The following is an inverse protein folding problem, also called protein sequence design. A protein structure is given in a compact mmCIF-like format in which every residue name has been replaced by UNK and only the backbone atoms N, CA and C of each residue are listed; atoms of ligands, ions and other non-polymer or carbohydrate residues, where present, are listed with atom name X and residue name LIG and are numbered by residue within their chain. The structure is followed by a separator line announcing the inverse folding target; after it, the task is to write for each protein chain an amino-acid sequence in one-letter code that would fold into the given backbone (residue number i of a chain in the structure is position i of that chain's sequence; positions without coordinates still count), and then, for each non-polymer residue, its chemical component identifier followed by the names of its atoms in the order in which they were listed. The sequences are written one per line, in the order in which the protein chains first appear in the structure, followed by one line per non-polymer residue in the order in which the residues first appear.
data_IF_906608717507
#
_entry.id   IF_906608717507
#
_cell.length_a   1.000
_cell.length_b   1.000
_cell.length_c   1.000
_cell.angle_alpha   90.00
_cell.angle_beta   90.00
_cell.angle_gamma   90.00
#
_symmetry.space_group_name_H-M   'P 1'
#
loop_
_entity.id
_entity.type
_entity.pdbx_description
1 polymer ?
#
# COMPACT_ATOMS: atom_id res chain seq x y z
N UNK A 1 -27.16 13.45 -29.86
CA UNK A 1 -26.36 14.37 -29.43
C UNK A 1 -24.92 13.37 -29.23
N UNK A 2 -24.18 12.84 -29.35
CA UNK A 2 -22.87 12.33 -28.54
C UNK A 2 -22.05 13.31 -27.86
N UNK A 3 -22.35 12.73 -26.61
CA UNK A 3 -20.82 13.89 -25.80
C UNK A 3 -19.94 12.98 -24.82
N UNK A 4 -19.06 13.70 -25.29
CA UNK A 4 -17.91 12.96 -23.97
C UNK A 4 -17.42 13.90 -22.85
N UNK A 5 -17.53 12.68 -22.10
CA UNK A 5 -17.46 12.92 -20.72
C UNK A 5 -15.70 12.41 -20.05
N UNK A 6 -15.23 13.60 -19.87
CA UNK A 6 -13.67 13.12 -18.85
C UNK A 6 -14.29 13.16 -17.62
N UNK A 7 -13.47 11.73 -16.95
CA UNK A 7 -13.61 12.15 -15.95
C UNK A 7 -11.92 11.91 -15.08
N UNK A 8 -12.51 12.41 -13.53
CA UNK A 8 -10.96 12.59 -12.77
C UNK A 8 -11.02 12.38 -11.36
N UNK A 9 -10.28 11.40 -10.58
CA UNK A 9 -10.53 10.50 -9.76
C UNK A 9 -9.22 11.39 -8.42
N UNK A 10 -9.17 12.26 -7.46
CA UNK A 10 -8.43 12.92 -6.81
C UNK A 10 -8.70 12.57 -4.92
N UNK A 11 -7.65 12.91 -4.47
CA UNK A 11 -6.24 12.88 -4.54
C UNK A 11 -5.45 12.02 -4.98
N UNK A 12 -4.30 11.93 -6.44
CA UNK A 12 -3.50 11.12 -6.49
C UNK A 12 -2.51 11.32 -5.24
N UNK A 13 -1.44 12.41 -5.46
CA UNK A 13 -0.31 12.95 -4.97
C UNK A 13 -0.60 12.33 -3.24
N UNK A 14 -1.41 13.77 -2.85
CA UNK A 14 -1.90 13.23 -1.60
C UNK A 14 -2.03 11.49 -1.00
N UNK A 15 -2.74 11.05 -1.87
CA UNK A 15 -3.14 9.44 -1.31
C UNK A 15 -1.82 8.38 -1.55
N UNK A 16 -1.23 8.77 -2.49
CA UNK A 16 -0.13 7.62 -3.09
C UNK A 16 1.30 8.07 -2.40
N UNK A 17 1.54 9.34 -2.07
CA UNK A 17 3.13 9.53 -2.13
C UNK A 17 3.10 9.76 -0.93
N UNK A 18 1.84 9.89 0.07
CA UNK A 18 2.25 9.89 1.64
C UNK A 18 1.70 8.28 2.42
N UNK A 19 3.12 7.43 2.18
CA UNK A 19 3.07 6.10 1.84
C UNK A 19 4.57 5.99 2.90
N UNK A 20 4.73 5.44 3.78
CA UNK A 20 6.06 5.03 4.66
C UNK A 20 6.18 3.64 4.11
N UNK A 21 5.91 3.14 3.15
CA UNK A 21 5.91 1.86 3.23
C UNK A 21 5.81 1.44 2.19
N UNK A 22 6.60 0.63 0.98
CA UNK A 22 6.44 0.34 -0.14
C UNK A 22 4.90 -0.61 -0.41
N UNK A 23 4.74 -1.49 0.75
CA UNK A 23 3.08 -1.94 0.42
C UNK A 23 2.23 -0.98 0.82
N UNK A 24 2.48 0.09 1.59
CA UNK A 24 1.77 1.27 1.45
C UNK A 24 1.50 2.06 0.54
N UNK A 25 2.24 2.12 -0.86
CA UNK A 25 2.40 2.80 -1.64
C UNK A 25 1.70 1.95 -3.02
N UNK A 26 1.98 0.41 -2.94
CA UNK A 26 1.47 -0.45 -3.67
C UNK A 26 0.15 -0.06 -3.32
N UNK A 27 -0.20 -0.73 -2.36
CA UNK A 27 -1.92 -0.43 -1.55
C UNK A 27 -2.75 0.87 -2.21
N UNK A 28 -1.81 1.80 -2.03
CA UNK A 28 -2.64 3.26 -2.69
C UNK A 28 -2.94 3.04 -4.42
N UNK A 29 -1.97 3.01 -4.94
CA UNK A 29 -2.34 2.75 -6.00
C UNK A 29 -3.07 1.85 -6.70
N UNK A 30 -3.10 0.47 -5.96
CA UNK A 30 -4.06 -0.37 -6.16
C UNK A 30 -5.49 -0.22 -5.94
N UNK A 31 -5.22 0.76 -4.59
CA UNK A 31 -6.90 0.86 -4.87
C UNK A 31 -7.40 2.04 -5.64
N UNK A 32 -6.47 2.73 -5.75
CA UNK A 32 -6.85 4.29 -6.36
C UNK A 32 -7.19 3.56 -8.02
N UNK A 33 -6.48 2.29 -8.96
CA UNK A 33 -7.10 1.73 -9.91
C UNK A 33 -8.33 0.97 -9.66
N UNK A 34 -8.55 0.27 -8.48
CA UNK A 34 -9.67 -0.33 -8.32
C UNK A 34 -11.19 0.47 -8.41
N UNK A 35 -10.92 1.40 -7.14
CA UNK A 35 -11.90 2.83 -7.56
C UNK A 35 -12.56 3.60 -8.63
N UNK A 36 -11.38 3.64 -9.72
CA UNK A 36 -11.20 3.68 -11.27
C UNK A 36 -11.95 2.45 -11.67
N UNK A 37 -11.76 1.34 -11.90
CA UNK A 37 -12.62 0.16 -12.27
C UNK A 37 -13.74 -0.30 -11.82
N UNK A 38 -14.27 0.36 -10.72
CA UNK A 38 -16.11 0.72 -10.22
C UNK A 38 -16.39 1.59 -11.16
N UNK A 39 -15.72 3.02 -10.74
CA UNK A 39 -16.74 3.95 -11.43
C UNK A 39 -17.02 4.08 -13.04
N UNK A 40 -15.95 3.36 -13.83
CA UNK A 40 -15.58 2.90 -15.00
C UNK A 40 -17.03 1.95 -15.26
N UNK A 41 -17.06 0.78 -14.67
CA UNK A 41 -18.30 -0.15 -14.30
C UNK A 41 -19.62 0.14 -14.16
N UNK A 42 -19.63 1.94 -13.08
CA UNK A 42 -20.80 2.21 -12.80
C UNK A 42 -21.17 2.98 -14.33
N UNK A 43 -20.63 3.62 -14.88
CA UNK A 43 -20.95 4.57 -16.15
C UNK A 43 -20.72 3.36 -17.45
N UNK A 44 -20.46 2.56 -17.33
CA UNK A 44 -20.83 1.30 -18.07
C UNK A 44 -22.19 1.16 -18.16
N UNK A 45 -23.07 0.49 -16.69
CA UNK A 45 -24.14 0.58 -16.26
C UNK A 45 -25.09 1.37 -16.94
N UNK A 46 -24.23 2.54 -17.11
CA UNK A 46 -25.73 3.70 -16.79
C UNK A 46 -26.01 4.17 -18.72
N UNK A 47 -25.11 3.34 -19.35
CA UNK A 47 -24.88 4.00 -21.18
C UNK A 47 -23.89 4.56 -21.41
N UNK A 48 -22.81 4.64 -20.76
CA UNK A 48 -21.62 4.91 -21.39
C UNK A 48 -20.27 4.31 -21.75
N UNK A 49 -19.70 4.66 -22.79
CA UNK A 49 -19.15 3.65 -23.05
C UNK A 49 -17.66 4.30 -22.91
N UNK A 50 -16.20 3.64 -22.18
CA UNK A 50 -15.00 3.65 -21.80
C UNK A 50 -14.33 3.68 -23.43
N UNK A 51 -13.58 5.27 -23.76
CA UNK A 51 -13.27 5.03 -24.66
C UNK A 51 -11.26 5.45 -24.62
N UNK A 52 -10.89 5.67 -23.47
CA UNK A 52 -10.29 5.91 -22.79
C UNK A 52 -9.96 5.55 -21.07
N UNK A 53 -8.84 4.61 -20.82
CA UNK A 53 -8.04 3.76 -21.72
C UNK A 53 -9.19 2.56 -22.22
N UNK A 54 -8.14 1.90 -23.02
CA UNK A 54 -8.97 0.83 -23.50
C UNK A 54 -9.29 -0.25 -22.10
N UNK A 55 -10.10 -0.41 -21.73
CA UNK A 55 -10.50 -1.49 -20.58
C UNK A 55 -10.80 -2.76 -20.93
N UNK A 56 -11.68 -3.28 -21.97
CA UNK A 56 -11.93 -4.20 -22.67
C UNK A 56 -10.99 -5.61 -22.26
N UNK A 57 -9.97 -5.68 -22.12
CA UNK A 57 -8.75 -6.45 -22.07
C UNK A 57 -7.90 -6.64 -20.67
N UNK A 58 -8.43 -5.53 -20.06
CA UNK A 58 -7.89 -5.31 -18.68
C UNK A 58 -8.43 -6.14 -17.47
N UNK A 59 -6.92 -6.71 -17.02
CA UNK A 59 -7.65 -8.27 -16.20
C UNK A 59 -8.13 -7.28 -14.66
N UNK A 60 -7.96 -6.33 -14.40
CA UNK A 60 -8.26 -5.47 -13.01
C UNK A 60 -10.00 -5.37 -13.14
N UNK A 61 -10.49 -4.77 -14.34
CA UNK A 61 -11.65 -4.17 -14.96
C UNK A 61 -12.64 -5.69 -15.05
N UNK A 62 -11.59 -6.66 -16.16
CA UNK A 62 -12.50 -7.75 -15.92
C UNK A 62 -13.44 -8.68 -14.89
N UNK A 63 -12.09 -8.29 -13.65
CA UNK A 63 -12.40 -8.90 -12.16
C UNK A 63 -13.94 -8.29 -11.53
N UNK A 64 -13.55 -6.78 -11.46
CA UNK A 64 -14.54 -5.96 -11.04
C UNK A 64 -16.14 -5.90 -11.75
N UNK A 65 -15.69 -6.48 -13.26
CA UNK A 65 -17.17 -6.69 -13.58
C UNK A 65 -17.29 -8.58 -13.86
N UNK A 66 -16.84 -9.10 -12.66
CA UNK A 66 -17.72 -10.39 -12.28
C UNK A 66 -16.45 -11.16 -13.34
N UNK A 67 -15.60 -10.76 -14.43
CA UNK A 67 -14.97 -11.71 -15.35
C UNK A 67 -13.81 -12.60 -14.26
N UNK A 68 -14.11 -13.04 -13.73
CA UNK A 68 -12.59 -13.67 -12.63
C UNK A 68 -12.00 -15.00 -13.59
N UNK A 69 -11.35 -14.76 -14.67
CA UNK A 69 -10.85 -15.45 -15.07
C UNK A 69 -9.15 -16.14 -14.49
N UNK A 70 -8.48 -16.42 -14.36
CA UNK A 70 -7.29 -16.42 -14.08
C UNK A 70 -6.39 -16.18 -12.93
N UNK A 71 -5.31 -15.55 -12.57
CA UNK A 71 -5.00 -15.05 -11.47
C UNK A 71 -5.72 -14.14 -11.05
N UNK A 72 -5.59 -13.73 -9.50
CA UNK A 72 -5.93 -12.74 -9.30
C UNK A 72 -5.13 -11.50 -9.50
N UNK A 73 -5.65 -10.05 -10.21
CA UNK A 73 -4.89 -8.81 -10.51
C UNK A 73 -4.07 -8.30 -9.42
N UNK A 74 -3.16 -8.82 -9.33
CA UNK A 74 -2.26 -7.98 -8.38
C UNK A 74 -1.44 -6.37 -8.86
N UNK A 75 -2.09 -5.16 -10.16
CA UNK A 75 -1.57 -4.74 -10.44
C UNK A 75 -2.68 -3.81 -10.85
N UNK A 76 -2.56 -2.73 -9.93
CA UNK A 76 -3.75 -1.56 -10.19
C UNK A 76 -2.92 -0.93 -11.59
N UNK A 77 -3.73 -1.59 -12.70
CA UNK A 77 -3.64 -1.09 -13.91
C UNK A 77 -4.26 -0.03 -14.46
N UNK A 78 -5.41 0.44 -13.81
CA UNK A 78 -6.29 1.54 -14.31
C UNK A 78 -5.74 2.99 -13.84
N UNK A 79 -6.23 3.73 -14.88
CA UNK A 79 -5.57 5.37 -14.57
C UNK A 79 -7.27 5.98 -13.85
N UNK A 80 -6.29 6.77 -13.01
CA UNK A 80 -7.20 7.99 -12.48
C UNK A 80 -8.34 9.13 -12.53
N UNK A 81 -8.02 8.92 -14.28
CA UNK A 81 -8.59 9.50 -15.63
C UNK A 81 -8.55 8.78 -16.39
N UNK A 82 -10.13 9.32 -17.06
CA UNK A 82 -10.40 8.29 -18.00
C UNK A 82 -11.62 9.63 -18.78
N UNK A 83 -12.01 8.91 -20.01
CA UNK A 83 -12.86 9.59 -20.96
C UNK A 83 -14.00 8.67 -21.49
N UNK A 84 -15.11 8.91 -21.60
CA UNK A 84 -16.58 8.23 -21.74
C UNK A 84 -17.54 8.91 -23.10
N UNK A 85 -17.56 7.84 -24.05
CA UNK A 85 -19.21 8.07 -24.83
C UNK A 85 -19.83 7.78 -24.20
N UNK A 86 -21.02 8.89 -24.45
CA UNK A 86 -22.38 8.93 -23.85
C UNK A 86 -23.33 9.13 -25.10
N UNK A 87 -24.27 8.61 -25.24
CA UNK A 87 -26.17 9.09 -25.80
C UNK A 87 -26.81 9.41 -24.70
N UNK A 88 -26.99 10.00 -24.18
CA UNK A 88 -27.49 10.54 -22.70
C UNK A 88 -27.28 11.53 -22.18
N UNK A 89 -27.97 11.08 -20.93
CA UNK A 89 -27.91 11.99 -19.94
C UNK A 89 -26.55 12.15 -19.18
N UNK A 90 -25.75 12.67 -19.09
CA UNK A 90 -24.03 13.27 -19.34
C UNK A 90 -24.05 12.98 -17.33
N UNK A 91 -24.80 13.48 -17.06
CA UNK A 91 -25.02 13.71 -15.94
C UNK A 91 -25.68 12.59 -15.14
N UNK A 92 -25.98 11.97 -14.93
CA UNK A 92 -26.86 10.94 -15.02
C UNK A 92 -26.04 9.52 -14.86
N UNK A 93 -25.18 9.53 -16.11
CA UNK A 93 -24.48 8.75 -16.22
C UNK A 93 -23.16 9.11 -15.38
N UNK A 94 -22.27 9.99 -14.95
CA UNK A 94 -21.55 10.47 -14.01
C UNK A 94 -21.94 10.48 -12.68
N UNK A 95 -22.93 10.59 -12.48
CA UNK A 95 -23.48 10.08 -11.06
C UNK A 95 -23.36 8.72 -10.33
N UNK A 96 -23.78 8.06 -11.72
CA UNK A 96 -23.56 6.20 -11.58
C UNK A 96 -22.19 5.98 -11.45
N UNK A 97 -21.07 6.35 -11.99
CA UNK A 97 -19.83 6.59 -11.90
C UNK A 97 -19.68 6.81 -10.49
N UNK A 98 -19.73 8.04 -9.51
CA UNK A 98 -19.58 8.67 -8.89
C UNK A 98 -20.14 7.52 -7.70
N UNK A 99 -21.10 7.17 -7.43
CA UNK A 99 -21.95 5.88 -6.95
C UNK A 99 -21.42 4.79 -6.33
N UNK A 100 -20.89 4.26 -7.82
CA UNK A 100 -20.15 3.14 -7.88
C UNK A 100 -18.69 3.16 -7.31
N UNK A 101 -17.92 3.93 -7.46
CA UNK A 101 -16.71 4.34 -6.70
C UNK A 101 -16.50 4.89 -4.93
N UNK A 102 -18.00 5.26 -4.86
CA UNK A 102 -18.23 5.72 -3.70
C UNK A 102 -18.88 4.14 -2.61
N UNK A 103 -19.51 3.35 -3.44
CA UNK A 103 -20.08 2.01 -2.60
C UNK A 103 -18.99 1.56 -2.73
N UNK A 104 -17.95 1.14 -3.47
CA UNK A 104 -16.51 0.39 -3.52
C UNK A 104 -15.60 1.00 -2.56
N UNK A 105 -15.97 2.16 -1.97
CA UNK A 105 -14.79 3.14 -0.95
C UNK A 105 -15.31 2.50 0.18
N UNK A 106 -16.61 2.75 0.54
CA UNK A 106 -17.51 2.66 1.61
C UNK A 106 -17.30 0.54 1.66
N UNK A 107 -16.93 -0.05 1.24
CA UNK A 107 -16.78 -1.32 1.20
C UNK A 107 -15.62 -1.58 1.42
N UNK A 108 -14.63 -1.12 0.93
CA UNK A 108 -13.17 -1.06 1.57
C UNK A 108 -13.27 -1.00 3.06
N UNK A 109 -13.60 0.52 3.44
CA UNK A 109 -13.71 0.83 4.36
C UNK A 109 -13.78 0.41 6.08
N UNK A 110 -15.56 -0.25 5.46
CA UNK A 110 -16.11 -1.30 6.30
C UNK A 110 -14.99 -2.72 6.47
N UNK A 111 -14.61 -2.87 5.49
CA UNK A 111 -14.19 -4.12 5.76
C UNK A 111 -12.66 -3.99 6.86
N UNK A 112 -11.71 -2.82 6.96
CA UNK A 112 -11.07 -2.31 7.75
C UNK A 112 -11.55 -1.99 9.09
N UNK A 113 -12.94 -1.57 9.08
CA UNK A 113 -13.46 -0.77 10.27
C UNK A 113 -13.90 -1.85 11.13
N UNK A 114 -14.51 -3.18 10.52
CA UNK A 114 -14.98 -4.17 11.44
C UNK A 114 -13.75 -5.05 11.94
N UNK A 115 -12.81 -5.08 11.15
CA UNK A 115 -12.11 -6.00 11.67
C UNK A 115 -10.88 -5.33 12.61
N UNK A 116 -10.61 -4.46 12.68
CA UNK A 116 -9.28 -3.53 13.41
C UNK A 116 -9.57 -2.28 14.50
N UNK A 117 -11.11 -2.23 14.26
CA UNK A 117 -11.77 -0.45 15.25
C UNK A 117 -13.11 -1.48 15.91
N UNK A 118 -13.59 -1.51 15.23
CA UNK A 118 -15.13 -2.44 15.96
C UNK A 118 -14.67 -3.55 16.43
N UNK A 119 -14.30 -4.36 16.48
CA UNK A 119 -13.65 -5.59 17.05
C UNK A 119 -13.10 -5.26 18.34
N UNK A 120 -13.02 -5.99 19.67
CA UNK A 120 -13.16 -6.18 21.08
C UNK A 120 -13.46 -4.48 21.46
N UNK A 121 -14.64 -3.92 20.98
CA UNK A 121 -15.13 -2.51 20.92
C UNK A 121 -13.53 -1.35 21.08
N UNK A 122 -12.76 -1.44 20.52
CA UNK A 122 -11.27 -0.66 20.33
C UNK A 122 -12.01 1.13 20.22
N UNK A 123 -12.96 1.36 19.20
CA UNK A 123 -13.85 2.36 19.38
C UNK A 123 -14.02 2.93 20.51
N UNK A 124 -14.33 2.08 21.09
CA UNK A 124 -15.04 2.82 22.84
C UNK A 124 -13.63 3.46 23.58
N UNK A 125 -12.88 2.75 23.44
CA UNK A 125 -11.60 3.05 24.01
C UNK A 125 -11.13 4.84 23.30
N UNK A 126 -11.76 5.24 22.26
CA UNK A 126 -11.51 6.79 22.02
C UNK A 126 -12.40 7.48 21.98
N UNK A 127 -12.24 8.96 21.38
CA UNK A 127 -12.84 10.09 21.78
C UNK A 127 -13.52 10.23 20.23
N UNK A 128 -14.68 10.25 19.79
CA UNK A 128 -15.46 10.62 18.53
C UNK A 128 -14.64 10.02 17.32
N UNK A 129 -14.16 8.39 18.00
CA UNK A 129 -13.51 8.00 16.90
C UNK A 129 -14.40 7.24 15.51
N UNK A 130 -15.90 6.70 15.73
CA UNK A 130 -16.37 6.49 14.67
C UNK A 130 -16.77 7.68 13.76
N UNK A 131 -17.10 9.14 14.33
CA UNK A 131 -17.25 10.44 13.84
C UNK A 131 -15.84 11.04 13.08
N UNK A 132 -14.53 10.64 13.56
CA UNK A 132 -13.58 10.94 12.64
C UNK A 132 -13.08 9.93 11.57
N UNK A 133 -13.80 8.82 11.74
CA UNK A 133 -13.60 8.20 10.53
C UNK A 133 -14.58 7.87 9.53
N UNK A 134 -15.84 7.99 9.55
CA UNK A 134 -16.75 8.85 9.15
C UNK A 134 -16.45 9.71 8.28
N UNK A 135 -16.10 11.28 9.12
CA UNK A 135 -15.72 12.51 8.14
C UNK A 135 -14.62 11.69 7.33
N UNK A 136 -13.63 11.84 7.79
CA UNK A 136 -12.42 11.47 6.63
C UNK A 136 -12.93 10.46 5.42
N UNK A 137 -13.40 9.27 5.41
CA UNK A 137 -14.52 8.64 4.74
C UNK A 137 -14.86 8.88 3.65
N UNK A 138 -16.17 9.89 4.06
CA UNK A 138 -16.86 10.65 3.21
C UNK A 138 -16.33 11.91 2.60
N UNK A 139 -15.65 12.33 3.16
CA UNK A 139 -14.67 13.56 2.44
C UNK A 139 -13.09 13.88 1.99
N UNK A 140 -13.20 12.36 1.73
CA UNK A 140 -11.70 11.78 1.24
C UNK A 140 -11.43 12.28 -0.24
N UNK A 141 -12.34 11.38 -1.30
CA UNK A 141 -12.13 11.63 -2.12
C UNK A 141 -13.13 13.05 -3.17
N UNK A 142 -12.04 13.61 -4.13
CA UNK A 142 -12.92 14.65 -5.00
C UNK A 142 -12.83 13.91 -6.35
N UNK A 143 -13.97 13.77 -6.82
CA UNK A 143 -14.44 13.49 -8.25
C UNK A 143 -14.62 14.45 -8.84
N UNK A 144 -13.94 14.98 -10.29
CA UNK A 144 -14.06 15.94 -11.31
C UNK A 144 -14.57 15.68 -12.35
N UNK A 145 -15.51 15.90 -13.02
CA UNK A 145 -16.14 15.17 -14.33
C UNK A 145 -16.38 16.59 -15.36
N UNK A 146 -16.46 16.62 -16.35
CA UNK A 146 -16.28 17.14 -17.64
C UNK A 146 -17.61 16.80 -18.60
N UNK A 147 -18.62 17.22 -19.19
CA UNK A 147 -19.06 17.42 -20.53
C UNK A 147 -19.11 17.61 -21.41
N UNK A 148 -18.90 17.28 -23.07
CA UNK A 148 -18.79 18.53 -23.70
C UNK A 148 -19.34 17.92 -25.46
N UNK A 149 -19.84 18.35 -26.52
CA UNK A 149 -19.96 17.32 -27.50
C UNK A 149 -19.24 16.90 -28.08
N UNK A 150 -19.06 15.78 -28.64
CA UNK A 150 -18.02 14.98 -29.35
C UNK A 150 -17.64 15.61 -30.52
N UNK A 151 -18.52 15.94 -31.07
CA UNK A 151 -17.54 16.81 -32.74
C UNK A 151 -16.54 18.10 -32.27
N UNK A 152 -16.54 18.26 -31.06
CA UNK A 152 -15.34 19.62 -30.28
C UNK A 152 -14.16 19.30 -30.57
N UNK A 153 -13.30 19.74 -31.43
CA UNK A 153 -11.71 19.48 -31.24
C UNK A 153 -11.31 19.68 -30.20
N UNK A 154 -11.57 20.62 -29.16
CA UNK A 154 -10.85 20.97 -27.55
C UNK A 154 -10.61 19.97 -26.82
N UNK A 155 -9.61 18.87 -27.37
CA UNK A 155 -8.82 17.75 -26.74
C UNK A 155 -8.08 18.03 -25.41
N UNK A 156 -8.88 18.05 -23.95
CA UNK A 156 -7.94 18.10 -22.91
C UNK A 156 -8.09 19.74 -22.01
N UNK A 157 -8.39 20.33 -22.59
CA UNK A 157 -8.35 21.81 -21.83
C UNK A 157 -9.37 21.97 -20.92
N UNK A 158 -11.11 21.46 -20.96
CA UNK A 158 -11.74 21.40 -19.85
C UNK A 158 -11.66 20.76 -18.48
N UNK A 159 -11.20 20.05 -18.56
CA UNK A 159 -11.07 19.43 -17.09
C UNK A 159 -9.74 19.60 -16.54
N UNK A 160 -8.82 20.48 -17.53
CA UNK A 160 -7.70 20.69 -16.38
C UNK A 160 -8.08 22.46 -16.32
N UNK A 161 -9.14 23.35 -16.58
CA UNK A 161 -9.35 24.29 -16.22
C UNK A 161 -10.50 23.96 -15.33
N UNK A 162 -11.27 23.07 -15.11
CA UNK A 162 -12.26 22.24 -14.14
C UNK A 162 -11.23 22.30 -12.67
N UNK A 163 -10.39 21.29 -12.97
CA UNK A 163 -9.20 21.37 -11.93
C UNK A 163 -8.79 22.66 -11.01
N UNK A 164 -8.74 23.67 -11.72
CA UNK A 164 -8.35 25.58 -11.32
C UNK A 164 -9.57 25.31 -9.87
N UNK A 165 -10.44 25.12 -10.73
CA UNK A 165 -11.97 25.82 -10.26
C UNK A 165 -12.44 24.70 -8.71
N UNK A 166 -11.78 24.80 -7.84
CA UNK A 166 -11.30 23.77 -6.27
C UNK A 166 -12.71 24.08 -5.76
N UNK A 167 -14.01 23.17 -5.60
CA UNK A 167 -15.06 22.81 -5.19
C UNK A 167 -15.21 21.75 -3.83
N UNK A 168 -13.73 21.50 -4.00
CA UNK A 168 -13.82 20.31 -2.95
C UNK A 168 -13.13 20.71 -1.68
N UNK A 169 -13.83 20.79 -0.50
CA UNK A 169 -13.26 21.63 0.63
C UNK A 169 -12.81 20.49 1.59
N UNK A 170 -12.26 19.89 1.85
CA UNK A 170 -11.68 19.14 3.03
C UNK A 170 -12.33 19.38 4.47
N UNK A 171 -13.25 18.84 5.62
CA UNK A 171 -13.20 19.03 6.44
C UNK A 171 -12.04 19.34 7.42
N UNK A 172 -12.35 20.19 8.87
CA UNK A 172 -11.48 20.64 9.83
C UNK A 172 -11.01 19.02 10.27
N UNK A 173 -9.57 19.31 10.37
CA UNK A 173 -9.00 17.88 10.59
C UNK A 173 -8.52 18.18 11.94
N UNK A 174 -9.28 18.38 13.81
CA UNK A 174 -8.60 18.88 14.96
C UNK A 174 -7.22 18.09 15.70
N UNK A 175 -7.10 17.95 16.42
CA UNK A 175 -6.45 17.51 17.14
C UNK A 175 -5.25 16.66 17.08
N UNK A 176 -5.24 15.60 17.36
CA UNK A 176 -3.36 14.94 16.86
C UNK A 176 -3.19 14.56 15.49
N UNK A 177 -2.53 14.46 14.96
CA UNK A 177 -2.05 13.84 13.38
C UNK A 177 -1.35 13.03 13.49
N UNK A 178 -1.86 12.53 12.04
CA UNK A 178 -1.60 11.07 11.78
C UNK A 178 -0.19 11.17 11.32
N UNK A 179 0.49 9.72 12.04
CA UNK A 179 1.88 9.94 11.52
C UNK A 179 2.28 9.99 9.88
N UNK A 180 1.65 9.20 9.10
CA UNK A 180 1.80 9.47 7.81
C UNK A 180 1.31 10.17 7.06
N UNK A 181 -0.04 10.84 7.60
CA UNK A 181 -0.56 11.65 6.79
C UNK A 181 -0.78 12.73 7.29
N UNK A 182 0.20 13.98 7.42
CA UNK A 182 -0.10 14.98 8.43
C UNK A 182 -1.08 15.81 8.74
N UNK A 183 -1.48 16.05 7.42
CA UNK A 183 -2.60 17.10 7.50
C UNK A 183 -4.29 15.92 7.99
N UNK A 184 -4.51 15.01 8.05
CA UNK A 184 -5.64 14.60 8.92
C UNK A 184 -5.23 14.06 10.48
N UNK A 185 -6.54 14.33 11.15
CA UNK A 185 -6.40 13.46 12.43
C UNK A 185 -6.34 11.98 12.75
N UNK A 186 -5.42 11.95 13.88
CA UNK A 186 -5.53 10.27 14.23
C UNK A 186 -6.71 9.59 14.98
N UNK A 187 -6.79 8.37 14.84
CA UNK A 187 -8.35 7.92 15.17
C UNK A 187 -8.43 8.15 16.44
N UNK A 188 -8.32 7.94 17.55
CA UNK A 188 -7.95 8.04 18.74
C UNK A 188 -9.09 9.23 19.36
N UNK A 189 -9.13 10.14 18.97
CA UNK A 189 -9.79 11.32 18.96
C UNK A 189 -9.03 12.25 20.22
N UNK A 190 -7.78 12.18 21.12
CA UNK A 190 -7.69 12.10 22.08
C UNK A 190 -6.26 13.43 21.79
N UNK A 191 -5.68 14.46 22.93
CA UNK A 191 -4.99 15.57 22.59
C UNK A 191 -3.96 15.00 23.31
N UNK A 192 -2.44 15.15 22.97
CA UNK A 192 -1.26 14.74 24.13
C UNK A 192 -1.19 15.53 24.53
N UNK A 193 -1.38 17.33 24.50
CA UNK A 193 -0.67 18.62 24.99
C UNK A 193 -1.87 18.96 26.26
N UNK A 194 -3.26 17.86 25.99
CA UNK A 194 -4.17 18.33 26.74
C UNK A 194 -4.11 16.88 28.11
N UNK A 195 -3.00 16.39 27.93
CA UNK A 195 -3.15 15.54 29.20
C UNK A 195 -3.59 13.86 28.55
N UNK A 196 -4.31 13.78 27.48
CA UNK A 196 -4.69 12.34 27.71
C UNK A 196 -3.49 11.33 26.44
N UNK A 197 -2.42 11.37 26.60
CA UNK A 197 -1.30 10.68 26.01
C UNK A 197 -1.16 9.60 26.53
N UNK A 198 -1.70 9.06 27.93
CA UNK A 198 -1.99 7.54 28.26
C UNK A 198 -3.27 7.07 27.70
N UNK A 199 -4.27 7.47 27.20
CA UNK A 199 -5.36 7.24 26.85
C UNK A 199 -5.70 6.51 25.29
N UNK A 200 -4.79 7.62 25.01
CA UNK A 200 -3.89 7.98 23.51
C UNK A 200 -3.42 6.22 23.45
N UNK A 201 -2.20 6.05 24.22
CA UNK A 201 -1.69 5.38 23.80
C UNK A 201 -2.36 3.61 24.00
N UNK A 202 -3.25 4.14 24.98
CA UNK A 202 -4.11 2.46 25.61
C UNK A 202 -5.19 2.24 24.11
N UNK A 203 -5.79 2.82 23.78
CA UNK A 203 -6.35 3.60 22.16
C UNK A 203 -5.68 2.59 20.83
N UNK A 204 -4.13 2.80 20.83
CA UNK A 204 -3.24 2.59 20.00
C UNK A 204 -2.95 0.72 20.11
N UNK A 205 -2.39 0.32 21.76
CA UNK A 205 -1.82 -0.68 21.87
C UNK A 205 -3.25 -1.10 21.66
N UNK A 206 -4.38 -1.21 21.96
CA UNK A 206 -5.19 -1.87 21.38
C UNK A 206 -5.94 -2.06 20.16
N UNK A 207 -5.53 -1.47 19.25
CA UNK A 207 -5.61 -1.28 17.40
C UNK A 207 -4.14 -2.43 17.38
N UNK A 208 -3.48 -2.76 17.78
CA UNK A 208 -1.96 -3.46 17.70
C UNK A 208 -1.68 -4.69 17.71
N UNK A 209 -3.07 -5.05 18.51
CA UNK A 209 -3.35 -6.73 19.06
C UNK A 209 -3.91 -7.35 17.78
N UNK A 210 -5.01 -6.44 17.09
CA UNK A 210 -5.21 -7.08 15.88
C UNK A 210 -4.45 -6.73 14.39
N UNK A 211 -3.24 -5.90 14.38
CA UNK A 211 -2.88 -5.70 13.34
C UNK A 211 -1.48 -6.07 13.07
N UNK A 212 -0.72 -6.85 14.39
CA UNK A 212 0.63 -7.23 14.17
C UNK A 212 1.65 -6.34 14.64
N UNK A 213 2.83 -6.52 15.62
CA UNK A 213 3.55 -5.87 15.38
C UNK A 213 4.53 -4.93 14.22
N UNK A 214 4.43 -5.52 13.07
CA UNK A 214 5.75 -5.59 12.13
C UNK A 214 4.55 -4.32 11.53
N UNK A 215 2.77 -4.15 11.10
CA UNK A 215 2.40 -3.70 10.43
C UNK A 215 2.04 -2.06 11.61
N UNK A 216 2.15 -2.10 12.61
CA UNK A 216 1.70 -0.68 13.33
C UNK A 216 2.60 -0.35 14.07
N UNK A 217 3.77 0.46 14.35
CA UNK A 217 4.53 0.79 15.23
C UNK A 217 4.28 1.42 16.49
N UNK A 218 5.18 0.98 17.63
CA UNK A 218 4.51 1.90 18.98
C UNK A 218 4.62 3.24 18.94
N UNK A 219 4.84 3.92 18.05
CA UNK A 219 4.99 5.60 17.86
C UNK A 219 3.99 5.84 16.53
N UNK A 220 3.42 5.07 15.72
CA UNK A 220 2.78 5.34 14.72
C UNK A 220 0.69 5.34 14.94
N UNK A 221 0.37 6.57 14.49
CA UNK A 221 -0.99 7.16 15.17
C UNK A 221 -1.55 7.53 13.71
N UNK A 222 -2.50 6.84 13.15
CA UNK A 222 -3.02 6.17 12.03
C UNK A 222 -4.35 7.19 11.97
N UNK A 223 -4.34 7.97 10.71
CA UNK A 223 -5.86 8.25 10.26
C UNK A 223 -6.66 7.29 9.88
N UNK A 224 -7.64 7.18 9.54
CA UNK A 224 -8.84 6.29 8.89
C UNK A 224 -7.90 5.86 7.55
N UNK A 225 -7.66 6.87 6.64
CA UNK A 225 -6.85 6.71 5.17
C UNK A 225 -5.65 6.06 5.19
N UNK A 226 -4.60 6.13 6.27
CA UNK A 226 -3.55 5.85 6.46
C UNK A 226 -3.61 4.34 7.06
N UNK A 227 -4.91 3.82 7.90
CA UNK A 227 -5.01 2.82 8.52
C UNK A 227 -5.81 1.25 7.30
N UNK A 228 -6.62 2.33 6.35
CA UNK A 228 -7.28 1.40 5.24
C UNK A 228 -5.64 1.04 4.65
N UNK A 229 -5.64 1.95 3.81
CA UNK A 229 -3.94 1.95 2.92
C UNK A 229 -3.06 0.52 3.58
N UNK A 230 -2.66 0.55 4.73
CA UNK A 230 -2.39 -0.15 5.05
C UNK A 230 -2.34 -1.78 5.53
N UNK A 231 -4.08 -1.79 5.79
CA UNK A 231 -4.67 -3.14 6.35
C UNK A 231 -5.69 -3.45 5.80
N UNK A 232 -5.99 -2.97 4.50
CA UNK A 232 -6.88 -3.29 3.49
C UNK A 232 -6.01 -4.75 2.86
N UNK A 233 -4.92 -5.43 2.85
CA UNK A 233 -4.66 -6.36 2.22
C UNK A 233 -4.77 -7.40 3.12
N UNK A 234 -4.95 -7.32 4.82
CA UNK A 234 -5.59 -8.53 5.54
C UNK A 234 -7.30 -8.69 5.36
N UNK A 235 -7.39 -7.37 4.81
CA UNK A 235 -9.13 -8.15 4.80
C UNK A 235 -9.47 -7.79 3.22
N UNK A 236 -8.94 -8.57 1.94
CA UNK A 236 -8.38 -8.03 1.22
C UNK A 236 -10.00 -8.83 0.70
N UNK A 237 -10.12 -9.96 0.60
CA UNK A 237 -11.40 -10.48 0.28
C UNK A 237 -12.45 -10.32 0.77
N UNK A 238 -12.80 -9.40 2.00
CA UNK A 238 -13.50 -8.47 2.30
C UNK A 238 -13.84 -7.46 1.42
N UNK A 239 -12.71 -7.16 1.43
CA UNK A 239 -12.74 -5.16 0.84
C UNK A 239 -12.82 -5.29 -0.39
N UNK A 240 -12.25 -6.52 -1.32
CA UNK A 240 -12.13 -6.40 -2.86
C UNK A 240 -12.99 -7.29 -3.58
N UNK A 241 -13.30 -8.64 -2.73
CA UNK A 241 -13.62 -9.86 -2.77
C UNK A 241 -13.21 -10.92 -3.81
N UNK A 242 -11.64 -10.84 -3.54
CA UNK A 242 -10.57 -11.77 -3.90
C UNK A 242 -9.44 -10.80 -3.08
N UNK A 243 -8.56 -12.28 -2.89
CA UNK A 243 -7.44 -11.99 -2.03
C UNK A 243 -5.86 -11.36 -3.14
N UNK A 244 -5.35 -10.77 -3.12
CA UNK A 244 -4.12 -10.10 -3.69
C UNK A 244 -2.94 -10.45 -2.84
N UNK A 245 -2.84 -11.39 -1.92
CA UNK A 245 -1.78 -11.74 -0.96
C UNK A 245 -0.62 -10.76 -0.79
N UNK A 246 -0.69 -9.39 -0.41
CA UNK A 246 -0.02 -8.50 -0.64
C UNK A 246 0.57 -8.15 0.68
N UNK A 247 0.71 -9.12 1.60
CA UNK A 247 0.72 -9.26 3.07
C UNK A 247 2.42 -9.01 3.39
N UNK A 248 3.12 -9.87 2.56
CA UNK A 248 4.32 -9.54 2.24
C UNK A 248 5.36 -9.25 1.30
N UNK A 249 4.77 -7.90 1.43
CA UNK A 249 5.59 -6.43 0.18
C UNK A 249 6.39 -6.36 0.55
N UNK A 250 7.37 -6.67 -0.70
CA UNK A 250 9.11 -6.15 -0.36
C UNK A 250 9.66 -4.83 -0.19
N UNK A 251 10.08 -4.43 1.24
CA UNK A 251 10.58 -3.26 1.34
C UNK A 251 11.79 -2.83 0.63
N UNK A 252 12.08 -1.32 0.98
CA UNK A 252 13.29 -0.84 0.03
C UNK A 252 14.34 -1.31 0.23
N UNK A 253 14.58 -1.77 1.37
CA UNK A 253 15.64 -2.58 2.09
C UNK A 253 15.68 -4.06 1.31
N UNK A 254 14.90 -4.72 1.17
CA UNK A 254 14.75 -5.93 0.63
C UNK A 254 15.30 -5.86 -0.94
N UNK A 255 14.46 -4.97 -1.85
CA UNK A 255 14.96 -4.41 -2.53
C UNK A 255 16.46 -4.48 -3.00
N UNK A 256 17.20 -3.21 -1.83
CA UNK A 256 18.29 -3.31 -2.03
C UNK A 256 19.18 -4.13 -1.94
N UNK A 257 18.70 -5.26 -0.97
CA UNK A 257 19.78 -6.26 -0.74
C UNK A 257 19.22 -7.46 -1.17
N UNK A 258 18.05 -7.76 -2.85
CA UNK A 258 18.16 -8.29 -3.49
C UNK A 258 19.37 -9.29 -3.96
N UNK A 259 20.10 -8.33 -4.50
CA UNK A 259 21.34 -9.36 -5.31
C UNK A 259 22.12 -9.80 -4.75
N UNK A 260 22.29 -9.30 -3.35
CA UNK A 260 23.02 -10.23 -2.03
C UNK A 260 22.38 -10.98 -1.63
N UNK A 261 21.15 -11.11 -1.30
CA UNK A 261 20.72 -12.80 -0.48
C UNK A 261 20.27 -13.79 -2.29
N UNK A 262 20.49 -13.27 -3.41
CA UNK A 262 20.39 -14.06 -3.97
C UNK A 262 22.06 -14.96 -4.41
N UNK A 263 22.91 -14.07 -3.90
CA UNK A 263 24.32 -14.22 -3.86
C UNK A 263 24.33 -15.58 -2.56
N UNK A 264 24.14 -15.50 -1.66
CA UNK A 264 24.13 -16.41 -0.19
C UNK A 264 23.47 -17.03 -0.97
N UNK A 265 22.42 -17.69 -1.27
CA UNK A 265 21.54 -18.56 -1.57
C UNK A 265 22.26 -19.67 -2.49
N UNK A 266 22.83 -18.98 -3.53
CA UNK A 266 23.63 -19.58 -4.68
C UNK A 266 24.76 -20.29 -3.84
N UNK A 267 25.70 -19.73 -3.03
CA UNK A 267 26.84 -19.88 -2.52
C UNK A 267 27.08 -20.42 -1.08
N UNK A 268 26.55 -20.21 -0.04
CA UNK A 268 26.35 -20.69 0.97
C UNK A 268 25.04 -21.20 1.83
N UNK A 269 24.04 -21.93 1.02
CA UNK A 269 22.81 -22.27 1.57
C UNK A 269 22.41 -23.08 3.21
N UNK A 270 23.36 -23.55 3.18
CA UNK A 270 23.74 -24.06 4.39
C UNK A 270 23.99 -23.09 5.74
N UNK A 271 24.57 -22.02 5.72
CA UNK A 271 24.91 -21.51 6.29
C UNK A 271 23.57 -20.19 6.18
N UNK A 272 23.19 -20.38 5.30
CA UNK A 272 21.62 -18.90 5.23
C UNK A 272 20.82 -20.03 5.94
N UNK A 273 20.50 -20.97 6.18
CA UNK A 273 19.40 -21.91 6.63
C UNK A 273 19.73 -21.74 7.84
N UNK A 274 20.56 -21.82 8.53
CA UNK A 274 21.15 -21.87 10.07
C UNK A 274 21.19 -20.41 10.71
N UNK A 275 21.27 -19.67 9.51
CA UNK A 275 21.02 -18.23 10.38
C UNK A 275 19.60 -17.93 10.35
N UNK A 276 18.62 -18.31 9.23
CA UNK A 276 17.31 -18.06 9.33
C UNK A 276 16.34 -18.93 10.18
N UNK A 277 17.21 -20.08 10.86
CA UNK A 277 16.72 -20.96 11.94
C UNK A 277 16.70 -19.69 12.90
N UNK A 278 18.39 -19.44 13.33
CA UNK A 278 18.44 -18.43 14.86
C UNK A 278 17.49 -17.59 14.49
N UNK A 279 17.32 -16.75 13.54
CA UNK A 279 16.39 -15.65 13.51
C UNK A 279 14.93 -15.76 14.22
N UNK A 280 14.41 -17.02 13.25
CA UNK A 280 12.73 -17.66 13.96
C UNK A 280 13.04 -17.98 15.36
N UNK A 281 14.27 -18.35 16.00
CA UNK A 281 13.96 -19.18 17.02
C UNK A 281 14.06 -17.59 18.38
N UNK A 282 14.89 -16.69 18.11
CA UNK A 282 15.30 -15.71 19.22
C UNK A 282 13.83 -14.64 18.95
N UNK A 283 13.13 -14.20 17.61
CA UNK A 283 12.91 -13.14 17.39
C UNK A 283 10.52 -13.00 17.23
N UNK A 284 10.27 -12.22 17.78
CA UNK A 284 9.05 -12.21 17.97
C UNK A 284 8.73 -12.60 16.69
N UNK A 285 7.58 -13.57 16.12
CA UNK A 285 6.62 -13.59 15.18
C UNK A 285 6.42 -12.40 14.39
N UNK A 286 6.27 -12.81 13.05
CA UNK A 286 6.29 -11.64 12.12
C UNK A 286 7.82 -11.24 11.25
N UNK A 287 9.07 -11.97 11.59
CA UNK A 287 10.09 -12.56 11.07
C UNK A 287 10.43 -12.68 9.86
N UNK A 288 9.71 -13.46 8.76
CA UNK A 288 9.28 -13.69 7.74
C UNK A 288 8.01 -12.69 7.02
N UNK A 289 8.64 -11.16 6.58
CA UNK A 289 7.84 -10.37 6.35
C UNK A 289 7.93 -10.12 5.01
N UNK A 290 9.07 -10.63 4.37
CA UNK A 290 9.35 -10.30 2.70
C UNK A 290 8.81 -11.49 1.66
N UNK A 291 8.53 -11.35 0.79
CA UNK A 291 7.99 -12.18 -0.41
C UNK A 291 8.06 -11.40 -1.64
N UNK A 292 8.60 -11.92 -2.67
CA UNK A 292 8.14 -11.40 -4.16
C UNK A 292 7.18 -12.36 -5.00
N UNK A 293 7.07 -12.26 -5.93
CA UNK A 293 6.54 -12.27 -6.80
C UNK A 293 6.77 -13.89 -7.03
N UNK A 294 6.03 -14.76 -7.29
CA UNK A 294 5.97 -16.77 -7.21
C UNK A 294 7.15 -16.77 -8.25
N UNK A 295 6.91 -15.83 -9.06
CA UNK A 295 8.28 -16.10 -10.87
C UNK A 295 9.84 -16.08 -10.16
N UNK A 296 10.05 -14.63 -8.94
CA UNK A 296 11.27 -14.99 -8.91
C UNK A 296 12.27 -15.44 -7.53
N UNK A 297 11.02 -16.11 -6.75
CA UNK A 297 11.30 -16.46 -5.22
C UNK A 297 11.30 -18.05 -6.24
N UNK A 298 11.79 -18.46 -7.12
CA UNK A 298 12.05 -19.89 -7.61
C UNK A 298 13.62 -20.15 -6.92
N UNK A 299 13.43 -21.51 -5.92
CA UNK A 299 13.93 -20.89 -4.80
C UNK A 299 14.99 -22.54 -4.33
N UNK A 300 16.34 -22.12 -4.95
CA UNK A 300 17.03 -23.13 -4.13
C UNK A 300 16.93 -23.67 -2.96
N UNK A 301 15.73 -24.59 -2.63
CA UNK A 301 15.12 -24.95 -1.32
C UNK A 301 16.20 -25.03 -0.52
N UNK A 302 17.74 -25.39 -0.61
CA UNK A 302 18.73 -25.65 0.00
C UNK A 302 19.00 -24.57 1.10
N UNK A 303 18.27 -23.16 0.62
CA UNK A 303 17.70 -21.89 2.02
C UNK A 303 17.26 -21.75 2.94
N UNK A 304 16.46 -22.88 2.91
CA UNK A 304 15.38 -22.46 3.70
C UNK A 304 14.20 -21.18 3.36
N UNK A 305 13.68 -20.77 5.07
CA UNK A 305 13.26 -19.74 4.83
C UNK A 305 14.07 -18.26 5.09
N UNK A 306 15.45 -18.33 4.22
CA UNK A 306 16.67 -17.38 4.52
C UNK A 306 16.11 -16.21 3.89
N UNK A 307 15.54 -15.89 2.58
CA UNK A 307 15.23 -14.75 1.61
C UNK A 307 14.02 -14.18 1.75
N UNK A 308 13.33 -14.51 2.85
CA UNK A 308 11.70 -14.39 3.38
C UNK A 308 12.06 -13.78 4.77
N UNK A 309 13.29 -13.69 5.18
CA UNK A 309 13.51 -13.22 6.17
C UNK A 309 13.57 -11.25 5.78
N UNK A 310 12.69 -10.69 7.17
CA UNK A 310 12.59 -8.77 7.06
C UNK A 310 13.80 -8.77 6.87
N UNK A 311 14.26 -7.65 5.83
CA UNK A 311 15.23 -7.34 5.11
C UNK A 311 16.45 -6.43 6.28
N UNK A 312 16.03 -5.96 7.42
CA UNK A 312 16.62 -5.39 8.51
C UNK A 312 17.91 -6.55 9.23
N UNK A 313 17.39 -7.98 9.23
CA UNK A 313 17.88 -9.07 9.84
C UNK A 313 19.33 -9.26 9.07
N UNK A 314 19.35 -8.34 7.89
CA UNK A 314 20.66 -8.46 6.88
C UNK A 314 21.63 -7.67 7.05
N UNK A 315 21.52 -6.77 8.15
CA UNK A 315 22.10 -6.13 8.16
C UNK A 315 22.78 -5.48 9.98
N UNK A 316 24.02 -5.75 10.40
CA UNK A 316 24.61 -6.23 11.46
C UNK A 316 24.04 -4.70 12.99
N UNK A 317 24.26 -3.33 11.79
CA UNK A 317 23.34 -1.83 12.53
C UNK A 317 21.76 -1.86 13.14
N UNK A 318 20.99 -2.68 12.15
CA UNK A 318 19.90 -2.98 12.49
C UNK A 318 19.72 -3.57 13.28
N UNK A 319 20.17 -4.76 13.30
CA UNK A 319 19.87 -6.02 14.55
C UNK A 319 20.62 -5.16 15.38
N UNK A 320 21.08 -4.47 16.20
CA UNK A 320 21.36 -3.78 17.34
C UNK A 320 20.54 -2.72 17.15
N UNK A 321 19.40 -2.39 16.80
CA UNK A 321 18.46 -1.30 17.17
C UNK A 321 17.28 -2.17 17.63
N UNK A 322 16.87 -1.69 18.83
CA UNK A 322 16.22 -2.59 19.37
C UNK A 322 14.42 -1.77 18.89
N UNK A 323 14.46 -0.75 18.44
CA UNK A 323 13.02 -0.60 17.93
C UNK A 323 13.06 -1.34 16.60
N UNK A 324 13.69 -1.65 15.53
CA UNK A 324 14.16 -2.10 14.20
C UNK A 324 14.33 -4.34 14.70
N UNK A 325 14.64 -4.53 15.98
CA UNK A 325 14.64 -5.49 15.88
C UNK A 325 14.08 -5.80 17.53
N UNK A 326 12.77 -6.35 17.80
CA UNK A 326 12.48 -6.63 19.01
C UNK A 326 12.98 -8.22 18.95
N UNK A 327 13.72 -8.60 19.92
CA UNK A 327 14.12 -9.42 21.00
C UNK A 327 12.35 -10.56 21.69
N UNK A 328 12.44 -11.41 21.77
CA UNK A 328 11.36 -11.94 22.53
C UNK A 328 11.47 -11.59 23.86
N UNK A 329 10.59 -11.11 24.41
CA UNK A 329 11.13 -10.53 25.82
C UNK A 329 11.23 -11.64 27.04
N UNK A 330 12.43 -11.87 27.85
CA UNK A 330 12.47 -12.73 28.92
C UNK A 330 11.37 -12.50 30.09
N UNK A 331 11.51 -12.95 31.31
CA UNK A 331 10.94 -12.65 32.75
C UNK A 331 12.28 -11.80 33.17
N UNK A 332 12.56 -11.53 34.55
CA UNK A 332 13.39 -10.89 35.14
C UNK A 332 14.49 -10.97 34.76
N UNK A 333 14.95 -12.56 34.77
CA UNK A 333 16.66 -12.73 34.24
C UNK A 333 16.93 -12.23 32.89
N UNK A 334 16.60 -11.51 32.41
CA UNK A 334 16.80 -11.70 30.98
C UNK A 334 17.60 -10.75 30.22
N UNK A 335 18.61 -9.89 30.84
CA UNK A 335 19.38 -8.84 30.05
C UNK A 335 20.76 -9.85 29.55
N UNK A 336 21.23 -10.77 30.45
CA UNK A 336 22.61 -11.25 29.92
C UNK A 336 22.35 -12.56 29.00
N UNK A 337 20.57 -13.32 29.17
CA UNK A 337 20.64 -13.77 28.03
C UNK A 337 19.85 -13.49 26.62
N UNK A 338 19.43 -12.02 26.96
CA UNK A 338 19.71 -11.36 25.41
C UNK A 338 20.49 -11.31 25.13
N UNK A 339 21.78 -10.36 25.27
CA UNK A 339 22.93 -10.03 24.84
C UNK A 339 23.40 -11.52 24.43
N UNK A 340 23.75 -12.50 24.85
CA UNK A 340 24.31 -13.79 24.20
C UNK A 340 23.19 -14.12 23.29
N UNK A 341 22.17 -14.13 23.19
CA UNK A 341 20.96 -14.61 21.86
C UNK A 341 21.73 -13.40 20.69
N UNK A 342 21.59 -12.13 20.99
CA UNK A 342 21.87 -10.97 20.19
C UNK A 342 23.70 -11.64 19.47
N UNK A 343 24.34 -11.61 20.21
CA UNK A 343 25.54 -12.08 20.02
C UNK A 343 26.17 -13.11 19.05
N UNK A 344 24.99 -14.28 19.55
CA UNK A 344 25.11 -15.97 18.76
C UNK A 344 24.46 -15.27 17.37
N UNK A 345 23.47 -14.46 17.29
CA UNK A 345 23.02 -13.85 16.01
C UNK A 345 23.74 -13.26 14.81
N UNK A 346 24.51 -12.39 15.92
CA UNK A 346 25.83 -11.72 14.85
C UNK A 346 26.63 -12.46 14.69
N UNK A 347 27.02 -13.56 15.34
CA UNK A 347 28.17 -13.95 15.05
C UNK A 347 27.72 -14.88 13.60
N UNK A 348 26.27 -15.44 13.59
CA UNK A 348 25.90 -16.23 12.53
C UNK A 348 25.77 -15.30 11.19
N UNK A 349 25.88 -14.11 11.36
CA UNK A 349 25.39 -13.50 9.92
C UNK A 349 27.16 -13.21 9.97
N UNK A 350 27.88 -12.79 10.61
CA UNK A 350 29.36 -12.39 9.98
C UNK A 350 29.94 -13.62 9.60
N UNK A 351 29.26 -14.47 9.57
CA UNK A 351 30.16 -16.30 9.47
C UNK A 351 28.94 -16.10 7.42
N UNK A 352 28.02 -15.35 7.32
CA UNK A 352 27.34 -15.03 6.29
C UNK A 352 28.72 -14.24 5.17
N UNK A 353 29.36 -13.06 5.67
CA UNK A 353 29.45 -11.87 5.37
C UNK A 353 31.17 -12.83 5.06
N UNK A 354 31.75 -13.57 5.83
CA UNK A 354 32.78 -13.67 5.99
C UNK A 354 32.85 -14.77 5.04
N UNK A 355 31.78 -15.63 4.56
CA UNK A 355 31.72 -16.61 3.30
C UNK A 355 32.14 -16.37 2.40
N UNK A 356 32.88 -17.14 1.09
CA UNK A 356 33.26 -17.07 -0.01
C UNK A 356 32.03 -17.31 -0.86
N UNK A 357 31.72 -16.82 -2.16
CA UNK A 357 31.05 -17.20 -3.13
C UNK A 357 31.34 -17.87 -3.86
N UNK A 358 30.74 -18.06 -5.26
CA UNK A 358 30.92 -19.36 -6.34
C UNK A 358 32.30 -18.60 -7.05
N UNK A 359 32.80 -17.40 -6.91
CA UNK A 359 34.47 -16.87 -7.61
C UNK A 359 35.39 -17.01 -6.78
N UNK A 360 35.10 -17.47 -5.01
CA UNK A 360 36.24 -17.42 -4.07
C UNK A 360 36.31 -16.50 -3.73
N UNK A 361 35.15 -14.84 -3.92
CA UNK A 361 35.26 -13.72 -3.29
C UNK A 361 34.84 -13.73 -2.07
N UNK A 362 34.77 -12.94 -1.10
CA UNK A 362 34.30 -12.72 0.13
C UNK A 362 32.74 -12.11 0.10
N UNK A 363 31.80 -12.81 0.37
CA UNK A 363 30.52 -12.42 -0.04
C UNK A 363 30.30 -10.71 0.68
N UNK A 364 30.73 -10.14 1.84
CA UNK A 364 30.62 -8.99 2.91
C UNK A 364 29.30 -8.02 3.26
N UNK A 365 28.80 -7.34 3.91
CA UNK A 365 27.59 -6.85 3.63
C UNK A 365 26.33 -6.70 2.43
N UNK A 366 25.71 -6.24 2.76
CA UNK A 366 24.40 -6.56 1.57
C UNK A 366 24.33 -5.06 1.72
N UNK A 367 23.78 -4.41 0.48
CA UNK A 367 23.78 -2.85 0.22
C UNK A 367 22.39 -2.20 0.85
N UNK A 368 22.24 -1.17 1.44
CA UNK A 368 21.04 -0.79 1.96
C UNK A 368 20.75 0.17 1.22
N UNK A 369 21.26 0.99 0.15
CA UNK A 369 20.96 1.23 -0.94
C UNK A 369 20.76 1.20 -2.13
N UNK A 370 19.94 1.48 -3.54
CA UNK A 370 19.88 1.40 -4.86
C UNK A 370 19.49 2.43 -5.48
N UNK A 371 19.78 2.56 -7.02
CA UNK A 371 19.71 3.49 -7.31
C UNK A 371 18.80 3.42 -8.66
N UNK A 372 17.38 3.84 -8.83
CA UNK A 372 16.79 4.15 -9.78
C UNK A 372 16.50 4.27 -10.94
N UNK A 373 16.92 3.73 -12.12
CA UNK A 373 17.38 4.64 -13.75
C UNK A 373 16.47 4.76 -14.20
N UNK A 374 15.70 6.15 -13.76
CA UNK A 374 14.60 6.58 -14.66
C UNK A 374 14.68 7.00 -15.97
N UNK A 375 14.61 6.24 -16.89
CA UNK A 375 14.40 6.62 -18.40
C UNK A 375 13.19 7.21 -19.31
N UNK A 376 12.71 8.63 -19.42
CA UNK A 376 11.84 8.80 -20.37
C UNK A 376 12.17 8.93 -21.85
N UNK A 377 12.52 7.24 -21.64
CA UNK A 377 12.86 7.03 -23.86
C UNK A 377 12.43 7.77 -24.70
N UNK A 378 10.79 7.54 -24.60
CA UNK A 378 9.76 7.81 -25.40
C UNK A 378 9.14 9.47 -25.42
N UNK A 379 9.44 10.12 -24.22
CA UNK A 379 8.76 11.04 -23.52
C UNK A 379 7.06 11.00 -24.04
N UNK A 380 6.50 9.84 -23.71
CA UNK A 380 5.06 9.81 -24.21
C UNK A 380 4.05 10.65 -23.55
N UNK A 381 4.57 11.74 -22.08
CA UNK A 381 3.73 12.57 -22.17
C UNK A 381 3.80 13.69 -22.84
N UNK A 382 4.82 14.15 -23.75
CA UNK A 382 5.08 15.45 -24.57
C UNK A 382 4.28 14.99 -25.84
N UNK A 383 4.61 13.73 -26.15
CA UNK A 383 3.87 13.04 -27.19
C UNK A 383 2.47 12.78 -27.16
N UNK A 384 1.98 12.26 -25.92
CA UNK A 384 0.50 12.56 -26.00
C UNK A 384 -0.31 13.78 -26.02
N UNK A 385 0.56 14.53 -25.54
CA UNK A 385 -0.27 16.27 -25.46
C UNK A 385 0.14 16.75 -26.86
N UNK A 386 1.29 16.46 -27.92
CA UNK A 386 1.33 16.52 -29.12
C UNK A 386 0.54 15.79 -30.14
N UNK A 387 0.34 14.57 -30.07
CA UNK A 387 -0.19 13.97 -31.23
C UNK A 387 -1.93 13.74 -30.55
N UNK A 388 -2.20 13.88 -29.42
CA UNK A 388 -3.28 13.04 -28.73
C UNK A 388 -2.82 11.84 -28.52
N UNK A 389 -3.29 11.28 -26.58
CA UNK A 389 -3.23 10.05 -26.58
C UNK A 389 -3.79 9.07 -26.75
N UNK A 390 -4.38 8.77 -27.87
CA UNK A 390 -5.34 7.89 -28.96
C UNK A 390 -4.01 7.49 -30.04
N UNK A 391 -2.78 8.44 -30.02
CA UNK A 391 -2.22 8.24 -31.27
C UNK A 391 -0.72 8.11 -30.74
N UNK A 392 -0.57 7.47 -29.54
CA UNK A 392 0.16 7.07 -28.70
C UNK A 392 0.66 6.00 -27.72
N UNK A 393 -0.68 5.57 -27.55
CA UNK A 393 -0.82 4.44 -26.61
C UNK A 393 -0.97 2.61 -27.29
#
# INVERSE_FOLDING_TARGET
MTLRLDFSIGPVQGFVAQSRRTRDLWGSSYLLSFLSAHAMQGIEKAGGEIIEPIVKQDQLYKWVCGHRNGDAPQIGSLPNCFAVEIDGDSRAVACAGVKALNDAWVQISNAVWEEFIKKDDVSRLGTGTRQIWERQISSFWEVIWTARPSSDAETGSLLARRKHWRNHRPPDEPGDKCTVMHDLQELSGYIRSQGDAEKQNQFWKCVRRHTGQLDLQDNERLCAIALIKRLFPKTDKKALGWEVNATYWPSTINIAARPWIQRVQSAIPGTARSYAEEVKQNSPGGVLSERWSATLDNNNSLAGDFPRLDANYYHRGFIKNEQLYPLSRDNEQGQLDRQNRLDQMLNKLNNIYNGKDKDGKEIGPPLSFYALLLADGDRLGKLAGKLGKQRVG
#
